data_IF_470536448569
#
_entry.id   IF_470536448569
#
_cell.length_a   1.000
_cell.length_b   1.000
_cell.length_c   1.000
_cell.angle_alpha   90.00
_cell.angle_beta   90.00
_cell.angle_gamma   90.00
#
_symmetry.space_group_name_H-M   'P 1'
#
loop_
_entity.id
_entity.type
_entity.pdbx_description
1 polymer ?
#
# COMPACT_ATOMS: atom_id res chain seq x y z
N UNK A 1 -27.61 17.15 8.71
CA UNK A 1 -25.92 16.99 7.66
C UNK A 1 -25.77 15.58 9.33
N UNK A 2 -25.13 14.80 8.84
CA UNK A 2 -24.09 13.67 9.59
C UNK A 2 -23.03 14.07 9.75
N UNK A 3 -22.55 14.50 11.03
CA UNK A 3 -20.56 14.62 11.53
C UNK A 3 -20.26 13.27 11.79
N UNK A 4 -19.21 12.87 11.65
CA UNK A 4 -18.31 11.70 12.20
C UNK A 4 -17.37 12.95 12.89
N UNK A 5 -16.43 12.07 13.84
CA UNK A 5 -14.86 12.20 14.42
C UNK A 5 -13.55 12.46 13.37
N UNK A 6 -13.37 11.28 12.67
CA UNK A 6 -12.82 10.99 11.87
C UNK A 6 -12.98 10.70 10.49
N UNK A 7 -13.05 11.25 8.97
CA UNK A 7 -13.17 10.90 8.02
C UNK A 7 -11.91 10.63 7.78
N UNK A 8 -11.44 9.59 6.93
CA UNK A 8 -10.49 9.18 6.08
C UNK A 8 -10.61 8.98 4.84
N UNK A 9 -9.49 9.93 3.91
CA UNK A 9 -9.99 10.26 2.17
C UNK A 9 -9.38 9.32 1.54
N UNK A 10 -9.81 8.02 1.46
CA UNK A 10 -8.67 7.04 0.42
C UNK A 10 -9.23 5.95 1.36
N UNK A 11 -9.74 4.66 0.69
CA UNK A 11 -9.77 3.51 1.88
C UNK A 11 -8.89 2.40 1.21
N UNK A 12 -7.56 2.72 0.30
CA UNK A 12 -6.64 2.05 0.36
C UNK A 12 -5.70 1.74 1.53
N UNK A 13 -4.39 0.41 1.16
CA UNK A 13 -3.72 0.19 2.12
C UNK A 13 -3.70 0.99 3.40
N UNK A 14 -3.23 2.48 3.06
CA UNK A 14 -3.00 3.15 3.89
C UNK A 14 -4.21 3.51 5.05
N UNK A 15 -4.77 4.11 4.00
CA UNK A 15 -6.26 4.26 5.09
C UNK A 15 -7.09 3.82 5.76
N UNK A 16 -7.37 2.56 4.90
CA UNK A 16 -7.79 1.11 5.81
C UNK A 16 -6.94 0.22 7.03
N UNK A 17 -5.58 0.53 7.00
CA UNK A 17 -4.23 0.40 8.16
C UNK A 17 -4.52 1.17 9.00
N UNK A 18 -4.93 2.85 8.56
CA UNK A 18 -4.89 3.58 9.48
C UNK A 18 -6.32 3.16 10.48
N UNK A 19 -7.09 3.13 9.51
CA UNK A 19 -8.73 2.90 10.60
C UNK A 19 -8.53 1.60 10.84
N UNK A 20 -7.99 0.59 11.08
CA UNK A 20 -7.45 -0.55 11.74
C UNK A 20 -6.82 0.21 13.23
N UNK A 21 -5.84 0.78 12.91
CA UNK A 21 -5.05 0.59 14.14
C UNK A 21 -6.03 1.99 15.34
N UNK A 22 -6.69 2.99 14.58
CA UNK A 22 -7.75 3.74 15.07
C UNK A 22 -8.75 3.31 15.80
N UNK A 23 -9.42 2.04 15.09
CA UNK A 23 -11.03 1.97 15.72
C UNK A 23 -10.99 1.40 16.98
N UNK A 24 -10.06 0.72 17.58
CA UNK A 24 -10.04 0.35 19.30
C UNK A 24 -10.53 1.40 20.11
N UNK A 25 -9.23 2.56 19.79
CA UNK A 25 -9.60 4.11 20.59
C UNK A 25 -10.47 4.61 20.19
N UNK A 26 -11.15 4.79 18.84
CA UNK A 26 -12.07 5.21 18.51
C UNK A 26 -13.63 4.83 19.59
N UNK A 27 -13.34 2.90 19.59
CA UNK A 27 -14.32 3.24 20.11
C UNK A 27 -14.51 2.94 21.65
N UNK A 28 -13.44 2.72 22.33
CA UNK A 28 -13.60 3.22 23.56
C UNK A 28 -13.82 4.87 24.02
N UNK A 29 -13.77 5.62 22.79
CA UNK A 29 -14.23 7.00 23.24
C UNK A 29 -15.63 7.11 22.46
N UNK A 30 -16.08 6.26 22.07
CA UNK A 30 -17.75 6.59 21.56
C UNK A 30 -17.55 7.55 19.96
N UNK A 31 -16.22 6.97 18.97
CA UNK A 31 -16.08 7.99 17.81
C UNK A 31 -16.29 7.41 16.52
N UNK A 32 -16.74 8.05 15.91
CA UNK A 32 -16.87 7.11 14.35
C UNK A 32 -15.95 7.52 13.50
N UNK A 33 -15.36 6.15 12.54
CA UNK A 33 -14.67 6.58 11.80
C UNK A 33 -15.15 6.24 10.45
N UNK A 34 -15.23 7.29 9.58
CA UNK A 34 -15.45 7.06 7.88
C UNK A 34 -14.64 7.07 6.98
N UNK A 35 -14.70 5.77 6.20
CA UNK A 35 -13.49 5.98 5.40
C UNK A 35 -14.70 6.20 3.97
N UNK A 36 -13.89 6.98 3.02
CA UNK A 36 -14.78 7.45 1.74
C UNK A 36 -13.68 6.82 0.92
N UNK A 37 -13.77 6.29 -0.13
CA UNK A 37 -13.44 5.22 -1.38
C UNK A 37 -13.63 4.94 -2.65
N UNK A 38 -13.19 5.72 -3.69
CA UNK A 38 -14.59 5.55 -5.04
C UNK A 38 -14.41 4.62 -5.85
N UNK A 39 -13.54 3.63 -4.97
CA UNK A 39 -13.57 1.97 -5.82
C UNK A 39 -13.92 0.72 -4.98
N UNK A 40 -15.51 0.37 -5.23
CA UNK A 40 -15.72 -0.72 -4.32
C UNK A 40 -14.33 -2.23 -4.37
N UNK A 41 -14.49 -2.93 -2.96
CA UNK A 41 -13.91 -3.79 -3.15
C UNK A 41 -14.24 -5.04 -3.73
N UNK A 42 -13.82 -5.90 -4.79
CA UNK A 42 -14.16 -6.76 -5.82
C UNK A 42 -14.34 -6.17 -7.10
N UNK A 43 -14.47 -4.81 -7.36
CA UNK A 43 -14.22 -4.90 -8.56
C UNK A 43 -12.72 -5.11 -9.58
N UNK A 44 -13.07 -5.47 -10.92
CA UNK A 44 -11.43 -5.92 -11.50
C UNK A 44 -10.51 -5.17 -11.64
N UNK A 45 -10.72 -3.56 -11.60
CA UNK A 45 -9.77 -2.54 -11.25
C UNK A 45 -9.54 -1.89 -9.91
N UNK A 46 -8.90 -2.11 -8.93
CA UNK A 46 -8.73 -1.66 -8.02
C UNK A 46 -7.27 -1.15 -7.70
N UNK A 47 -6.91 0.27 -8.31
CA UNK A 47 -5.56 0.47 -8.23
C UNK A 47 -4.64 0.67 -7.06
N UNK A 48 -5.40 0.20 -5.74
CA UNK A 48 -4.41 0.32 -4.62
C UNK A 48 -4.57 -1.85 -4.59
N UNK A 49 -4.90 -2.40 -4.97
CA UNK A 49 -5.12 -3.85 -4.57
C UNK A 49 -5.19 -4.70 -6.07
N UNK A 50 -4.03 -3.96 -6.83
CA UNK A 50 -3.99 -5.22 -8.04
C UNK A 50 -3.01 -6.01 -7.65
N UNK A 51 -2.57 -7.19 -9.00
CA UNK A 51 -1.46 -8.22 -8.73
C UNK A 51 -0.44 -7.17 -8.35
N UNK A 52 -0.13 -6.08 -8.05
CA UNK A 52 1.90 -5.81 -7.00
C UNK A 52 1.49 -6.41 -5.87
N UNK A 53 2.45 -6.48 -5.27
CA UNK A 53 2.97 -7.17 -4.56
C UNK A 53 3.72 -5.99 -3.05
N UNK A 54 3.39 -6.05 -1.83
CA UNK A 54 4.15 -5.17 -0.75
C UNK A 54 5.27 -6.03 -0.06
N UNK A 55 6.74 -5.33 0.03
CA UNK A 55 7.11 -6.40 1.38
C UNK A 55 7.02 -5.02 2.45
N UNK A 56 6.26 -6.34 3.09
CA UNK A 56 6.59 -5.43 4.98
C UNK A 56 7.34 -5.78 5.68
N UNK A 57 7.87 -4.60 6.24
CA UNK A 57 9.31 -5.13 6.97
C UNK A 57 8.81 -5.78 8.38
N UNK A 58 9.31 -6.34 9.07
CA UNK A 58 9.94 -7.34 10.13
C UNK A 58 8.62 -6.38 11.13
N UNK A 59 9.27 -4.96 11.32
CA UNK A 59 8.31 -4.24 12.64
C UNK A 59 6.92 -3.81 11.67
N UNK A 60 6.39 -4.22 10.27
CA UNK A 60 5.26 -3.46 9.93
C UNK A 60 4.49 -4.42 10.71
N UNK A 61 5.35 -5.96 10.39
CA UNK A 61 4.83 -7.44 10.57
C UNK A 61 4.05 -7.62 12.11
N UNK A 62 5.36 -6.87 12.97
CA UNK A 62 4.44 -6.95 13.95
C UNK A 62 3.70 -5.95 14.79
N UNK A 63 3.20 -4.72 14.11
CA UNK A 63 2.26 -3.49 14.14
C UNK A 63 1.21 -4.46 13.39
N UNK A 64 0.75 -5.00 12.56
CA UNK A 64 -0.32 -6.26 12.20
C UNK A 64 -0.32 -7.06 13.36
N UNK A 65 0.46 -8.21 13.96
CA UNK A 65 0.35 -8.82 14.91
C UNK A 65 -0.37 -8.27 16.32
N UNK A 66 0.12 -6.80 16.30
CA UNK A 66 -0.39 -5.86 17.74
C UNK A 66 -1.81 -6.01 17.53
N UNK A 67 -2.42 -5.96 15.99
CA UNK A 67 -3.75 -5.63 15.66
C UNK A 67 -4.42 -6.51 15.40
N UNK A 68 -4.17 -7.78 15.83
CA UNK A 68 -4.65 -8.87 15.42
C UNK A 68 -5.02 -9.24 14.08
N UNK A 69 -4.72 -9.08 13.25
CA UNK A 69 -4.74 -9.23 11.93
C UNK A 69 -3.44 -9.75 10.68
N UNK A 70 -1.97 -10.59 11.96
CA UNK A 70 -1.04 -10.99 11.07
C UNK A 70 -1.49 -12.55 10.88
N UNK A 71 -2.33 -13.41 11.78
CA UNK A 71 -2.62 -14.03 11.63
C UNK A 71 -3.30 -14.58 9.69
N UNK A 72 -4.53 -13.14 9.67
CA UNK A 72 -5.07 -13.31 8.26
C UNK A 72 -3.59 -13.62 7.17
N UNK A 73 -3.13 -11.94 7.67
CA UNK A 73 -2.84 -12.00 6.13
C UNK A 73 -1.04 -12.77 6.11
N UNK A 74 -0.67 -13.69 6.84
CA UNK A 74 0.10 -14.64 7.08
C UNK A 74 -0.39 -15.72 6.19
N UNK A 75 -1.16 -16.04 5.47
CA UNK A 75 -1.68 -16.88 5.21
C UNK A 75 -1.29 -16.76 3.92
N UNK A 76 -1.03 -15.68 2.78
CA UNK A 76 -0.56 -15.69 1.70
C UNK A 76 0.86 -14.61 1.70
N UNK A 77 1.58 -14.72 2.77
CA UNK A 77 2.93 -13.88 2.80
C UNK A 77 3.86 -14.94 2.81
N UNK A 78 4.87 -14.27 1.76
CA UNK A 78 6.10 -15.31 1.95
C UNK A 78 6.80 -14.72 2.39
N UNK A 79 7.67 -15.14 3.39
CA UNK A 79 8.61 -14.85 4.48
C UNK A 79 9.76 -14.31 3.69
N UNK A 80 10.50 -12.98 3.85
CA UNK A 80 12.47 -12.84 2.76
C UNK A 80 13.42 -13.18 4.22
N UNK A 81 14.07 -14.24 3.53
CA UNK A 81 14.64 -14.76 5.16
C UNK A 81 16.13 -14.40 4.45
N UNK A 82 16.50 -13.64 3.29
CA UNK A 82 17.35 -13.53 2.83
C UNK A 82 17.09 -12.35 1.82
N UNK A 83 18.52 -11.52 1.83
CA UNK A 83 18.25 -10.20 0.68
C UNK A 83 19.72 -10.27 0.15
N UNK A 84 19.87 -9.76 -0.81
CA UNK A 84 21.28 -9.85 -1.73
C UNK A 84 20.99 -8.45 -2.64
N UNK A 85 21.93 -7.50 -2.37
CA UNK A 85 22.56 -6.66 -3.02
C UNK A 85 23.01 -6.57 -3.67
N UNK A 86 23.44 -6.35 -4.98
CA UNK A 86 24.46 -6.58 -5.91
C UNK A 86 24.76 -5.50 -6.74
N UNK A 87 25.63 -4.71 -7.33
CA UNK A 87 25.88 -3.47 -8.82
C UNK A 87 26.70 -4.37 -9.90
N UNK A 88 25.99 -4.56 -11.34
CA UNK A 88 26.53 -4.83 -11.88
C UNK A 88 28.08 -3.80 -12.33
N UNK A 89 28.61 -5.07 -12.74
CA UNK A 89 29.98 -4.82 -13.10
C UNK A 89 30.72 -4.36 -11.83
N UNK A 90 30.41 -4.51 -10.95
CA UNK A 90 31.20 -4.25 -9.39
C UNK A 90 31.79 -5.54 -9.09
N UNK A 91 32.74 -5.53 -8.09
CA UNK A 91 33.04 -6.96 -7.31
C UNK A 91 32.07 -6.88 -5.82
N UNK A 92 31.82 -7.84 -5.64
CA UNK A 92 30.94 -7.77 -3.99
C UNK A 92 29.29 -7.90 -4.26
N UNK A 93 28.79 -8.34 -2.88
CA UNK A 93 27.56 -8.02 -3.08
C UNK A 93 27.28 -8.09 -1.00
N UNK A 94 26.25 -7.40 -0.95
CA UNK A 94 25.85 -7.44 0.39
C UNK A 94 25.18 -8.22 0.45
N UNK A 95 24.81 -8.83 1.60
CA UNK A 95 23.93 -9.76 2.22
C UNK A 95 23.20 -9.72 3.21
N UNK A 96 21.93 -9.63 3.73
CA UNK A 96 21.34 -9.64 5.17
C UNK A 96 20.77 -11.03 5.45
N UNK A 97 20.61 -11.69 6.43
CA UNK A 97 20.18 -12.99 6.46
C UNK A 97 19.35 -13.23 7.86
N UNK A 98 18.21 -12.95 7.71
CA UNK A 98 17.38 -13.50 8.95
C UNK A 98 18.02 -14.00 10.12
N UNK A 99 19.02 -14.76 10.18
CA UNK A 99 19.42 -15.95 11.16
C UNK A 99 20.30 -15.07 11.45
N UNK A 100 20.99 -14.63 10.71
CA UNK A 100 22.21 -13.55 11.32
C UNK A 100 21.65 -11.99 11.85
N UNK A 101 20.84 -11.54 12.21
CA UNK A 101 19.63 -10.38 12.45
C UNK A 101 18.82 -11.10 13.96
N UNK A 102 19.58 -11.99 13.87
CA UNK A 102 18.18 -12.99 15.06
C UNK A 102 16.28 -12.88 15.08
N UNK A 103 16.44 -12.98 13.78
CA UNK A 103 14.74 -12.70 13.30
C UNK A 103 14.57 -13.22 12.62
N UNK A 104 12.88 -13.82 12.82
CA UNK A 104 12.35 -15.01 11.86
C UNK A 104 12.20 -14.80 10.51
N UNK A 105 12.09 -13.39 10.16
CA UNK A 105 12.35 -13.06 8.55
C UNK A 105 12.98 -11.40 8.84
N UNK A 106 13.36 -11.16 7.56
CA UNK A 106 13.60 -9.89 7.53
C UNK A 106 12.54 -8.69 7.02
N UNK A 107 11.58 -9.67 6.69
CA UNK A 107 9.96 -8.79 6.24
C UNK A 107 9.56 -9.94 5.82
N UNK A 108 8.16 -9.99 4.75
CA UNK A 108 6.94 -10.43 4.25
C UNK A 108 6.66 -9.75 2.90
N UNK A 109 6.79 -10.43 2.02
CA UNK A 109 5.93 -10.14 0.21
C UNK A 109 4.85 -10.23 0.65
N UNK A 110 3.59 -9.73 0.17
CA UNK A 110 2.14 -9.91 0.35
C UNK A 110 1.36 -9.11 -0.82
N UNK A 111 0.79 -9.99 -1.37
CA UNK A 111 -0.29 -9.46 -2.74
C UNK A 111 -1.03 -8.20 -2.46
N UNK A 112 -0.93 -7.25 -2.47
CA UNK A 112 -2.05 -5.83 -2.20
C UNK A 112 -3.43 -6.32 -2.32
N UNK A 113 -3.82 -7.15 -3.00
CA UNK A 113 -4.98 -7.44 -3.28
C UNK A 113 -5.30 -8.27 -1.96
N UNK A 114 -4.55 -9.23 -1.08
CA UNK A 114 -4.93 -10.39 -0.60
C UNK A 114 -4.94 -9.08 1.29
N UNK A 115 -4.01 -8.55 0.90
CA UNK A 115 -3.28 -7.16 2.08
C UNK A 115 -4.76 -6.52 2.44
N UNK A 116 -5.13 -5.79 0.91
CA UNK A 116 -6.56 -4.94 1.09
C UNK A 116 -8.15 -5.65 1.59
N UNK A 117 -7.19 -7.32 1.21
CA UNK A 117 -8.95 -7.83 1.96
C UNK A 117 -9.02 -8.56 3.38
N UNK A 118 -7.36 -8.66 3.68
CA UNK A 118 -7.69 -8.60 5.07
C UNK A 118 -7.75 -7.51 6.14
N UNK A 119 -7.37 -6.86 5.78
CA UNK A 119 -7.69 -5.18 6.15
C UNK A 119 -9.26 -4.64 6.33
N UNK A 120 -10.01 -4.86 5.10
CA UNK A 120 -11.26 -4.26 4.63
C UNK A 120 -12.09 -5.44 6.00
N UNK A 121 -11.89 -6.57 5.99
CA UNK A 121 -12.15 -7.86 6.86
C UNK A 121 -12.15 -7.51 8.65
N UNK A 122 -10.79 -7.04 8.98
CA UNK A 122 -10.98 -6.52 10.46
C UNK A 122 -11.27 -4.97 10.95
N UNK A 123 -12.04 -4.29 9.83
CA UNK A 123 -12.75 -3.31 10.29
C UNK A 123 -13.53 -3.92 10.93
N UNK A 124 -14.44 -3.08 12.21
CA UNK A 124 -15.24 -3.35 13.13
C UNK A 124 -16.17 -2.08 12.38
N UNK A 125 -17.28 -2.79 12.12
CA UNK A 125 -18.66 -1.95 10.96
C UNK A 125 -18.85 -1.55 12.46
N UNK A 126 -19.10 -1.58 13.61
CA UNK A 126 -19.70 -0.23 14.86
C UNK A 126 -18.91 0.69 15.01
N UNK A 127 -17.86 0.85 14.61
CA UNK A 127 -16.93 2.20 14.96
C UNK A 127 -16.44 2.41 13.24
N UNK A 128 -16.24 2.05 12.32
CA UNK A 128 -15.66 2.19 10.80
C UNK A 128 -17.00 1.77 10.39
N UNK A 129 -17.53 2.89 9.30
CA UNK A 129 -18.41 3.13 7.86
C UNK A 129 -17.57 3.57 6.91
N UNK A 130 -18.32 2.88 5.62
CA UNK A 130 -17.72 3.17 4.88
C UNK A 130 -18.90 4.28 3.80
N UNK A 131 -18.39 4.98 2.96
CA UNK A 131 -18.56 5.91 1.57
C UNK A 131 -17.98 5.66 0.28
N UNK A 132 -18.49 3.83 -0.37
CA UNK A 132 -18.13 3.29 -1.33
C UNK A 132 -19.13 2.93 -2.22
N UNK A 133 -19.16 3.49 -3.68
CA UNK A 133 -18.34 4.39 -4.27
C UNK A 133 -18.70 5.69 -3.94
N UNK A 134 -17.43 6.30 -3.48
CA UNK A 134 -17.90 7.76 -3.91
C UNK A 134 -16.44 8.52 -3.32
N UNK A 135 -16.34 9.55 -3.80
CA UNK A 135 -15.33 10.62 -3.89
C UNK A 135 -15.76 12.32 -3.48
N UNK A 136 -14.66 12.36 -2.90
CA UNK A 136 -14.34 14.33 -2.26
C UNK A 136 -14.06 14.69 -2.87
N UNK A 137 -14.84 15.86 -3.69
CA UNK A 137 -14.20 16.74 -4.75
C UNK A 137 -13.79 18.21 -3.73
N UNK A 138 -14.49 18.14 -2.65
CA UNK A 138 -13.72 19.80 -2.20
C UNK A 138 -13.82 19.49 -0.47
N UNK A 139 -13.26 20.32 0.17
CA UNK A 139 -12.76 20.16 1.73
C UNK A 139 -12.93 21.31 2.15
N UNK A 140 -13.72 21.74 2.94
CA UNK A 140 -13.79 23.34 3.04
C UNK A 140 -13.52 23.72 5.11
N UNK A 141 -12.85 24.41 5.33
CA UNK A 141 -12.40 24.51 6.38
C UNK A 141 -13.77 25.24 7.61
N UNK A 142 -14.40 24.40 8.58
CA UNK A 142 -15.33 25.00 9.32
C UNK A 142 -15.37 25.27 10.53
N UNK A 143 -15.71 25.62 11.57
CA UNK A 143 -15.75 26.01 13.08
C UNK A 143 -15.62 24.82 13.56
N UNK A 144 -14.50 23.90 14.17
CA UNK A 144 -14.28 22.59 14.66
C UNK A 144 -14.32 21.59 13.49
N UNK A 145 -14.05 21.82 12.46
CA UNK A 145 -13.38 20.68 11.58
C UNK A 145 -13.54 21.07 10.76
N UNK A 146 -14.02 20.18 9.75
CA UNK A 146 -14.03 19.96 8.04
C UNK A 146 -15.29 19.96 7.31
N UNK A 147 -16.01 20.33 6.45
CA UNK A 147 -17.08 20.44 5.31
C UNK A 147 -16.57 19.37 3.96
N UNK A 148 -17.01 18.53 3.64
CA UNK A 148 -16.42 17.54 2.96
C UNK A 148 -17.59 17.34 2.12
N UNK A 149 -17.55 17.78 0.83
CA UNK A 149 -18.31 17.93 -0.95
C UNK A 149 -17.91 16.26 -1.22
N UNK A 150 -19.05 15.66 -1.91
CA UNK A 150 -18.74 14.39 -2.44
C UNK A 150 -19.57 14.61 -3.97
N UNK A 151 -19.41 13.60 -4.55
CA UNK A 151 -19.14 13.67 -6.52
C UNK A 151 -20.91 13.78 -6.01
N UNK A 152 -21.74 13.03 -5.14
CA UNK A 152 -22.94 12.80 -5.50
C UNK A 152 -23.63 14.03 -5.18
N UNK A 153 -23.28 15.56 -4.70
CA UNK A 153 -23.70 16.68 -4.27
C UNK A 153 -24.07 16.89 -2.85
N UNK A 154 -23.86 15.83 -2.07
CA UNK A 154 -24.47 15.73 -0.57
C UNK A 154 -23.00 16.23 0.40
N UNK A 155 -23.08 16.29 1.04
CA UNK A 155 -21.80 16.84 2.34
C UNK A 155 -22.35 16.54 3.58
N UNK A 156 -21.04 15.97 4.26
CA UNK A 156 -20.80 15.96 5.52
C UNK A 156 -19.57 16.22 6.13
N UNK A 157 -19.91 16.99 7.56
CA UNK A 157 -19.00 17.10 8.58
C UNK A 157 -18.35 16.73 9.16
N UNK A 158 -16.81 16.86 9.77
CA UNK A 158 -15.98 15.56 10.63
C UNK A 158 -15.17 17.06 11.13
N UNK A 159 -14.65 16.33 12.40
CA UNK A 159 -13.82 16.83 13.47
C UNK A 159 -12.37 16.95 12.90
N UNK A 160 -11.80 15.85 12.05
CA UNK A 160 -10.83 15.45 11.52
C UNK A 160 -10.84 14.74 10.31
N UNK A 161 -10.30 15.37 9.44
CA UNK A 161 -10.18 14.41 7.92
C UNK A 161 -8.51 14.52 7.43
N UNK A 162 -8.18 13.13 7.13
CA UNK A 162 -6.82 12.52 6.49
C UNK A 162 -7.36 12.30 5.36
N UNK A 163 -6.45 12.85 4.75
CA UNK A 163 -6.08 12.51 3.26
C UNK A 163 -4.98 11.32 3.34
N UNK A 164 -5.63 9.91 2.40
CA UNK A 164 -4.54 8.84 2.31
C UNK A 164 -5.12 8.36 0.86
N UNK A 165 -5.57 9.51 0.05
CA UNK A 165 -5.80 9.56 -1.31
C UNK A 165 -4.35 8.85 -2.37
N UNK A 166 -3.21 8.95 -1.85
CA UNK A 166 -2.37 8.12 -2.48
C UNK A 166 -1.74 9.48 -3.49
N UNK A 167 -2.06 10.84 -2.94
CA UNK A 167 -1.88 11.57 -3.96
C UNK A 167 -2.33 12.48 -4.90
N UNK A 168 -3.65 11.51 -5.32
CA UNK A 168 -4.56 11.42 -6.59
C UNK A 168 -5.70 12.99 -7.01
N UNK A 169 -5.94 13.02 -5.73
CA UNK A 169 -7.60 14.04 -5.65
C UNK A 169 -6.29 15.37 -5.58
N UNK A 170 -7.11 16.57 -6.09
CA UNK A 170 -6.66 17.78 -5.63
C UNK A 170 -7.03 18.40 -4.69
N UNK A 171 -7.60 17.46 -3.49
CA UNK A 171 -7.37 18.48 -1.88
C UNK A 171 -6.18 19.02 -1.62
N UNK A 172 -5.09 18.32 -2.03
CA UNK A 172 -3.93 18.88 -1.07
C UNK A 172 -3.94 20.71 -1.80
N UNK A 173 -3.97 20.75 -3.19
CA UNK A 173 -3.65 21.99 -3.71
C UNK A 173 -4.66 22.69 -2.96
N UNK A 174 -6.21 22.45 -2.98
CA UNK A 174 -7.15 23.06 -2.11
C UNK A 174 -6.95 23.56 -0.93
N UNK A 175 -6.01 22.54 0.15
CA UNK A 175 -5.43 23.27 1.10
C UNK A 175 -4.72 24.04 1.08
N UNK A 176 -3.72 24.65 0.18
CA UNK A 176 -2.97 25.38 -0.10
C UNK A 176 -1.40 24.86 0.31
N UNK A 177 -1.57 23.15 0.18
CA UNK A 177 -0.57 22.35 0.55
C UNK A 177 0.46 22.39 -0.81
N UNK A 178 1.91 22.75 -0.94
CA UNK A 178 2.59 22.89 -2.30
C UNK A 178 3.55 21.37 -2.04
N UNK A 179 3.65 20.82 -2.80
CA UNK A 179 4.62 19.63 -3.16
C UNK A 179 5.59 20.16 -4.41
N UNK A 180 6.55 19.74 -3.85
CA UNK A 180 7.87 19.93 -4.86
C UNK A 180 7.89 18.47 -5.76
N UNK A 181 8.05 18.56 -6.96
CA UNK A 181 7.54 17.17 -8.07
C UNK A 181 9.27 17.52 -8.37
N UNK A 182 9.95 15.97 -8.21
CA UNK A 182 11.52 15.92 -9.32
C UNK A 182 11.11 14.56 -9.89
N UNK A 183 11.11 14.79 -11.24
CA UNK A 183 11.41 13.79 -12.18
C UNK A 183 12.11 13.00 -12.27
N UNK A 184 12.03 11.86 -12.16
CA UNK A 184 13.33 11.13 -12.21
C UNK A 184 13.44 10.19 -13.46
N UNK A 185 12.32 10.63 -14.25
CA UNK A 185 12.18 9.81 -15.84
C UNK A 185 12.49 8.60 -15.82
N UNK A 186 11.94 8.00 -14.96
CA UNK A 186 11.97 6.07 -14.94
C UNK A 186 10.55 6.05 -15.10
N UNK A 187 10.47 4.87 -15.12
CA UNK A 187 9.26 3.89 -14.93
C UNK A 187 9.88 2.35 -14.96
N UNK A 188 8.95 2.05 -13.96
CA UNK A 188 9.03 0.59 -13.11
C UNK A 188 8.24 -0.41 -13.93
N UNK A 189 8.66 -1.66 -14.54
CA UNK A 189 7.98 -2.62 -15.00
C UNK A 189 7.67 -3.23 -13.75
N UNK A 190 6.59 -3.77 -13.64
CA UNK A 190 6.24 -4.81 -12.52
C UNK A 190 5.65 -6.13 -13.44
N UNK A 191 6.15 -7.13 -13.20
CA UNK A 191 5.36 -8.47 -13.59
C UNK A 191 5.61 -9.68 -11.95
N UNK A 192 4.98 -10.15 -12.44
CA UNK A 192 4.89 -11.70 -11.55
C UNK A 192 5.43 -12.90 -12.22
N UNK A 193 6.17 -13.41 -12.25
CA UNK A 193 7.26 -13.94 -12.93
C UNK A 193 7.52 -15.76 -11.92
N UNK A 194 7.51 -16.65 -12.53
CA UNK A 194 7.82 -18.31 -12.12
C UNK A 194 9.61 -18.49 -12.65
N UNK A 195 10.34 -18.18 -11.76
CA UNK A 195 11.59 -18.50 -11.85
C UNK A 195 11.99 -20.21 -12.21
N UNK A 196 13.08 -20.27 -12.56
CA UNK A 196 13.69 -21.84 -13.02
C UNK A 196 13.86 -22.66 -12.11
N UNK A 197 14.46 -21.79 -10.70
CA UNK A 197 14.97 -22.45 -9.84
C UNK A 197 14.11 -21.52 -8.06
N UNK A 198 14.21 -22.59 -7.10
CA UNK A 198 13.45 -22.05 -6.30
C UNK A 198 13.98 -21.00 -5.57
N UNK A 199 13.17 -20.06 -5.04
CA UNK A 199 13.71 -18.36 -4.79
C UNK A 199 14.18 -18.74 -2.85
N UNK A 200 13.57 -19.89 -2.60
CA UNK A 200 13.78 -20.23 -1.19
C UNK A 200 14.26 -19.26 0.18
N UNK A 201 12.55 -18.11 -0.30
CA UNK A 201 12.72 -17.14 0.59
C UNK A 201 14.00 -15.66 0.28
N UNK A 202 14.46 -16.08 -0.58
CA UNK A 202 15.51 -15.24 -0.86
C UNK A 202 15.35 -13.88 -1.94
N UNK A 203 16.05 -12.59 -1.66
CA UNK A 203 15.34 -11.17 -2.29
C UNK A 203 16.37 -10.62 -2.88
N UNK A 204 16.63 -10.55 -3.84
CA UNK A 204 17.33 -9.56 -4.98
C UNK A 204 17.22 -8.40 -5.48
N UNK A 205 17.98 -7.26 -5.36
CA UNK A 205 17.96 -6.51 -5.68
C UNK A 205 19.42 -5.77 -6.98
N UNK A 206 19.49 -5.68 -7.45
CA UNK A 206 20.62 -5.23 -8.53
C UNK A 206 20.69 -4.16 -8.99
N UNK A 207 21.53 -3.53 -8.82
CA UNK A 207 21.68 -2.22 -9.61
C UNK A 207 22.47 -2.24 -10.91
N UNK A 208 21.95 -1.81 -11.52
CA UNK A 208 22.93 -1.21 -13.36
C UNK A 208 22.46 -0.07 -13.63
N UNK A 209 23.52 0.64 -14.83
CA UNK A 209 23.26 1.31 -15.49
C UNK A 209 22.09 1.59 -15.85
N UNK A 210 21.22 1.57 -15.87
CA UNK A 210 20.20 1.35 -16.74
C UNK A 210 18.92 1.40 -15.43
N UNK A 211 19.01 1.24 -14.48
CA UNK A 211 18.24 1.03 -13.20
C UNK A 211 17.96 -0.25 -12.25
N UNK A 212 17.41 -0.17 -11.23
CA UNK A 212 17.58 -1.12 -10.43
C UNK A 212 16.65 -2.26 -10.87
N UNK A 213 16.58 -3.29 -10.75
CA UNK A 213 16.38 -4.61 -10.56
C UNK A 213 16.12 -5.35 -9.76
N UNK A 214 14.91 -5.68 -8.90
CA UNK A 214 14.34 -6.06 -7.68
C UNK A 214 13.80 -7.68 -8.23
N UNK A 215 13.66 -8.66 -7.58
CA UNK A 215 12.97 -10.01 -7.35
C UNK A 215 12.88 -10.44 -5.63
N UNK A 216 11.21 -10.25 -5.46
CA UNK A 216 10.85 -10.72 -4.47
C UNK A 216 10.14 -11.80 -3.91
N UNK A 217 10.38 -12.73 -3.18
CA UNK A 217 10.07 -14.11 -3.09
C UNK A 217 8.21 -13.89 -3.36
N UNK A 218 7.36 -15.05 -3.75
CA UNK A 218 6.05 -14.59 -3.66
C UNK A 218 5.45 -16.31 -3.20
N UNK A 219 4.37 -16.46 -3.46
CA UNK A 219 3.79 -17.73 -2.50
C UNK A 219 4.17 -18.76 -3.98
N UNK A 220 3.79 -20.18 -3.92
CA UNK A 220 3.88 -21.19 -4.85
C UNK A 220 5.08 -21.19 -5.76
N UNK A 221 6.33 -20.39 -4.93
CA UNK A 221 7.51 -20.41 -6.28
C UNK A 221 7.43 -18.97 -7.61
N UNK A 222 6.72 -18.41 -6.93
CA UNK A 222 6.54 -16.88 -7.88
C UNK A 222 7.71 -15.93 -7.63
N UNK A 223 7.41 -15.13 -7.97
CA UNK A 223 8.70 -13.60 -7.93
C UNK A 223 7.97 -12.94 -8.12
N UNK A 224 7.78 -11.45 -7.80
CA UNK A 224 7.30 -10.06 -8.03
C UNK A 224 8.90 -9.51 -8.62
N UNK A 225 8.64 -9.51 -9.90
CA UNK A 225 9.75 -8.42 -10.24
C UNK A 225 9.61 -7.22 -10.37
N UNK A 226 10.21 -6.22 -9.98
CA UNK A 226 10.10 -4.75 -10.13
C UNK A 226 11.52 -4.23 -11.16
N UNK A 227 11.28 -3.87 -12.36
CA UNK A 227 12.43 -3.54 -13.49
C UNK A 227 12.17 -1.95 -13.38
N UNK A 228 13.42 -1.41 -13.00
CA UNK A 228 13.52 -0.21 -13.25
C UNK A 228 14.32 0.70 -14.49
N UNK A 229 13.22 0.90 -15.28
CA UNK A 229 14.01 1.83 -16.67
C UNK A 229 13.74 2.84 -16.86
N UNK A 230 14.45 3.44 -18.00
CA UNK A 230 14.37 5.39 -18.43
C UNK A 230 12.96 4.73 -19.28
N UNK A 231 12.17 5.98 -19.15
CA UNK A 231 10.71 5.82 -19.36
C UNK A 231 10.60 5.31 -21.37
N UNK A 232 11.19 5.88 -22.20
CA UNK A 232 11.09 5.48 -23.46
C UNK A 232 11.65 3.56 -23.83
N UNK A 233 12.80 2.92 -23.00
CA UNK A 233 13.02 2.07 -22.70
C UNK A 233 12.07 1.08 -21.78
N UNK A 234 11.31 1.45 -21.03
CA UNK A 234 10.08 0.86 -20.53
C UNK A 234 8.78 0.91 -21.03
N UNK A 235 8.46 2.04 -21.83
CA UNK A 235 7.29 1.48 -22.93
C UNK A 235 7.29 0.35 -24.23
N UNK A 236 8.93 0.36 -24.59
CA UNK A 236 9.20 -0.34 -25.81
C UNK A 236 9.06 -1.83 -25.23
N UNK A 237 9.53 -2.26 -23.79
CA UNK A 237 9.31 -3.65 -23.24
C UNK A 237 8.44 -4.11 -22.61
N UNK A 238 7.46 -3.04 -22.53
CA UNK A 238 5.97 -3.45 -21.91
C UNK A 238 5.36 -3.59 -23.54
N UNK A 239 5.46 -3.93 -24.52
CA UNK A 239 4.88 -3.78 -25.95
C UNK A 239 5.63 -5.26 -26.25
N UNK A 240 6.58 -5.83 -26.05
CA UNK A 240 7.54 -6.90 -26.24
C UNK A 240 6.65 -8.17 -25.91
N UNK A 241 5.70 -8.73 -27.06
CA UNK A 241 4.99 -9.86 -26.66
C UNK A 241 5.81 -11.21 -26.41
N UNK A 242 5.40 -11.81 -26.04
CA UNK A 242 6.31 -13.45 -25.24
C UNK A 242 6.92 -13.78 -26.63
#
# INVERSE_FOLDING_TARGET
MSRVNLAIIGGGLVGASLALALQAGAKARGWKILLIEPFAPGHTFQPSYDARSSALSFGTQQIYQQLGLWQAISQRAEPILQIQVSDRGRFGATRLDAIEEGVPALGYVVENAWLGQCLWQGLDPDVVSWRCPAEVRAMQAIAGGYRLQLDDDTSLDCDLAVLADGGRSGLREQLGIHVRRTPYEQSALIANITPGEAHRGQAFERFTEAGPMALLPLPENRCALVWTRQGMDAQRLAEIDE
#
